data_IF_585184423726
#
_entry.id   IF_585184423726
#
_cell.length_a   1.000
_cell.length_b   1.000
_cell.length_c   1.000
_cell.angle_alpha   90.00
_cell.angle_beta   90.00
_cell.angle_gamma   90.00
#
_symmetry.space_group_name_H-M   'P 1'
#
loop_
_entity.id
_entity.type
_entity.pdbx_description
1 polymer ?
#
# COMPACT_ATOMS: atom_id res chain seq x y z
N UNK A 1 5.20 -63.02 -15.37
CA UNK A 1 4.17 -62.90 -14.48
C UNK A 1 4.33 -62.26 -13.28
N UNK A 2 4.96 -63.26 -12.48
CA UNK A 2 4.94 -62.55 -11.40
C UNK A 2 5.26 -60.97 -11.03
N UNK A 3 6.62 -60.63 -11.66
CA UNK A 3 6.71 -59.04 -11.40
C UNK A 3 5.94 -58.24 -12.23
N UNK A 4 5.08 -58.85 -13.01
CA UNK A 4 4.21 -57.70 -13.29
C UNK A 4 2.96 -57.81 -12.31
N UNK A 5 1.99 -58.62 -11.93
CA UNK A 5 1.52 -58.61 -10.94
C UNK A 5 1.87 -57.90 -8.96
N UNK A 6 2.93 -58.16 -9.24
CA UNK A 6 3.91 -57.55 -7.91
C UNK A 6 3.70 -56.30 -7.79
N UNK A 7 3.82 -55.45 -9.43
CA UNK A 7 3.91 -53.99 -10.33
C UNK A 7 2.16 -53.20 -9.92
N UNK A 8 1.22 -54.45 -10.47
CA UNK A 8 -0.06 -53.82 -10.80
C UNK A 8 -0.44 -53.95 -9.27
N UNK A 9 -0.62 -54.71 -8.40
CA UNK A 9 -0.63 -54.60 -6.68
C UNK A 9 0.22 -53.28 -6.02
N UNK A 10 1.11 -53.39 -6.38
CA UNK A 10 1.77 -52.11 -6.12
C UNK A 10 1.23 -50.66 -6.42
N UNK A 11 0.64 -50.97 -7.59
CA UNK A 11 0.04 -49.28 -8.58
C UNK A 11 -1.44 -49.35 -7.40
N UNK A 12 -2.33 -50.71 -7.51
CA UNK A 12 -3.81 -50.86 -6.98
C UNK A 12 -3.24 -50.09 -5.58
N UNK A 13 -2.37 -50.24 -4.70
CA UNK A 13 -1.88 -49.65 -3.10
C UNK A 13 -1.82 -48.63 -3.65
N UNK A 14 -1.02 -47.83 -4.39
CA UNK A 14 -0.79 -46.30 -4.37
C UNK A 14 -1.65 -45.85 -4.90
N UNK A 15 -2.90 -45.94 -5.78
CA UNK A 15 -3.82 -45.70 -6.40
C UNK A 15 -4.80 -45.11 -4.79
N UNK A 16 -4.84 -46.37 -4.43
CA UNK A 16 -5.84 -46.69 -2.95
C UNK A 16 -5.35 -45.36 -1.97
N UNK A 17 -4.00 -45.25 -1.66
CA UNK A 17 -3.31 -44.71 -0.55
C UNK A 17 -3.85 -43.23 -1.23
N UNK A 18 -3.13 -42.87 -2.79
CA UNK A 18 -4.02 -41.45 -3.04
C UNK A 18 -5.50 -41.13 -3.21
N UNK A 19 -6.12 -41.62 -3.17
CA UNK A 19 -7.72 -41.98 -3.07
C UNK A 19 -8.02 -41.35 -2.01
N UNK A 20 -7.24 -42.24 -0.65
CA UNK A 20 -7.36 -41.68 1.06
C UNK A 20 -6.75 -40.81 1.23
N UNK A 21 -5.87 -39.96 0.79
CA UNK A 21 -5.13 -38.43 0.67
C UNK A 21 -6.36 -37.53 0.50
N UNK A 22 -6.66 -37.87 -0.64
CA UNK A 22 -7.60 -37.00 -1.66
C UNK A 22 -9.26 -36.90 -0.50
N UNK A 23 -9.65 -37.79 0.18
CA UNK A 23 -10.77 -37.91 1.01
C UNK A 23 -10.21 -37.02 2.02
N UNK A 24 -9.42 -37.62 2.39
CA UNK A 24 -8.83 -36.86 4.03
C UNK A 24 -8.86 -35.30 3.77
N UNK A 25 -8.72 -34.68 2.69
CA UNK A 25 -8.53 -33.47 2.75
C UNK A 25 -9.68 -32.96 2.20
N UNK A 26 -10.53 -33.15 1.40
CA UNK A 26 -12.30 -32.88 1.19
C UNK A 26 -12.78 -32.92 2.12
N UNK A 27 -12.28 -34.34 3.56
CA UNK A 27 -13.02 -34.06 4.82
C UNK A 27 -13.07 -32.60 5.59
N UNK A 28 -11.31 -32.19 5.37
CA UNK A 28 -10.89 -30.92 6.19
C UNK A 28 -11.39 -29.98 5.57
N UNK A 29 -11.70 -29.81 4.21
CA UNK A 29 -12.16 -28.62 3.44
C UNK A 29 -13.87 -28.28 3.85
N UNK A 30 -14.35 -29.45 3.78
CA UNK A 30 -15.98 -29.48 4.61
C UNK A 30 -16.10 -29.37 6.15
N UNK A 31 -15.05 -29.81 6.81
CA UNK A 31 -14.97 -28.87 8.30
C UNK A 31 -14.47 -27.81 8.36
N UNK A 32 -14.42 -27.07 7.03
CA UNK A 32 -14.19 -25.93 7.35
C UNK A 32 -12.30 -25.13 8.39
N UNK A 33 -11.99 -26.33 8.31
CA UNK A 33 -10.43 -26.06 9.56
C UNK A 33 -9.91 -24.80 9.37
N UNK A 34 -9.55 -24.24 9.91
CA UNK A 34 -7.69 -22.94 9.81
C UNK A 34 -6.73 -23.74 9.29
N UNK A 35 -5.63 -23.13 9.32
CA UNK A 35 -4.21 -23.25 8.64
C UNK A 35 -3.64 -23.95 9.97
N UNK A 36 -3.61 -23.61 11.32
CA UNK A 36 -3.10 -24.71 12.29
C UNK A 36 -3.52 -26.10 12.25
N UNK A 37 -5.03 -26.47 11.99
CA UNK A 37 -5.66 -27.40 12.15
C UNK A 37 -5.08 -28.20 10.84
N UNK A 38 -5.18 -27.80 9.71
CA UNK A 38 -4.32 -28.03 8.36
C UNK A 38 -2.96 -28.75 8.47
N UNK A 39 -2.23 -28.18 9.02
CA UNK A 39 -1.28 -28.37 9.33
C UNK A 39 -0.92 -29.77 10.71
N UNK A 40 -1.95 -29.71 11.46
CA UNK A 40 -1.97 -30.56 12.40
C UNK A 40 -1.95 -32.33 11.91
N UNK A 41 -3.05 -31.61 11.13
CA UNK A 41 -3.97 -32.94 10.52
C UNK A 41 -2.98 -33.91 9.41
N UNK A 42 -2.52 -32.66 8.90
CA UNK A 42 -1.34 -32.94 7.63
C UNK A 42 -0.28 -34.13 8.22
N UNK A 43 0.61 -33.54 9.05
CA UNK A 43 1.68 -33.73 9.63
C UNK A 43 1.47 -35.34 10.66
N UNK A 44 -0.24 -35.22 11.10
CA UNK A 44 -0.36 -37.07 11.71
C UNK A 44 -0.30 -37.80 10.18
N UNK A 45 -0.84 -37.08 9.25
CA UNK A 45 -1.06 -38.26 8.12
C UNK A 45 0.16 -38.48 7.33
N UNK A 46 1.41 -37.72 7.21
CA UNK A 46 2.55 -37.69 6.72
C UNK A 46 3.32 -38.57 7.48
N UNK A 47 3.17 -38.94 9.02
CA UNK A 47 3.80 -39.29 9.78
C UNK A 47 5.29 -38.69 10.33
N UNK A 48 5.53 -37.43 10.15
CA UNK A 48 6.42 -36.60 10.37
C UNK A 48 5.75 -35.10 9.35
N UNK A 49 6.92 -33.93 10.36
CA UNK A 49 6.57 -32.49 10.36
C UNK A 49 6.13 -32.17 8.92
N UNK A 50 4.95 -31.39 8.96
CA UNK A 50 4.76 -31.07 8.07
C UNK A 50 4.63 -29.47 8.09
N UNK A 51 4.46 -28.62 7.52
CA UNK A 51 4.86 -27.15 7.46
C UNK A 51 4.39 -26.40 6.33
N UNK A 52 3.83 -24.80 6.26
CA UNK A 52 3.64 -24.03 5.32
C UNK A 52 3.99 -22.59 5.56
N UNK A 53 4.21 -21.50 5.06
CA UNK A 53 4.45 -20.44 4.81
C UNK A 53 3.92 -19.40 3.87
N UNK A 54 3.68 -18.79 4.41
CA UNK A 54 2.98 -17.40 3.36
C UNK A 54 3.58 -16.38 2.84
N UNK A 55 4.11 -15.49 1.93
CA UNK A 55 4.84 -15.27 1.97
C UNK A 55 4.13 -13.29 2.14
N UNK A 56 3.21 -13.33 2.22
CA UNK A 56 2.45 -11.68 2.10
C UNK A 56 2.81 -11.29 3.83
N UNK A 57 2.61 -12.33 4.75
CA UNK A 57 2.58 -11.99 5.97
C UNK A 57 3.96 -12.69 7.05
N UNK A 58 4.82 -13.43 6.41
CA UNK A 58 5.92 -13.89 7.00
C UNK A 58 5.69 -15.21 8.00
N UNK A 59 4.09 -15.46 8.41
CA UNK A 59 3.82 -16.68 8.90
C UNK A 59 4.72 -18.10 8.40
N UNK A 60 4.97 -18.57 9.14
CA UNK A 60 5.45 -20.12 9.56
C UNK A 60 4.73 -20.92 10.27
N UNK A 61 4.25 -22.19 9.79
CA UNK A 61 3.66 -23.23 10.81
C UNK A 61 4.47 -24.45 10.56
N UNK A 62 5.12 -25.04 11.69
CA UNK A 62 5.75 -26.22 11.63
C UNK A 62 5.12 -27.11 12.65
N UNK A 63 5.07 -27.90 12.27
CA UNK A 63 4.19 -29.07 13.52
C UNK A 63 4.69 -30.55 13.04
N UNK A 64 4.60 -30.98 14.30
CA UNK A 64 5.14 -32.52 14.34
C UNK A 64 4.00 -33.56 13.84
N UNK A 65 4.04 -34.81 14.19
CA UNK A 65 2.77 -35.78 13.56
C UNK A 65 2.68 -36.05 15.29
N UNK A 66 3.02 -35.60 15.99
CA UNK A 66 2.22 -35.57 17.69
C UNK A 66 1.05 -34.05 17.66
N UNK A 67 1.09 -33.56 16.72
CA UNK A 67 0.78 -32.40 16.54
C UNK A 67 1.19 -31.56 17.12
N UNK A 68 1.84 -31.17 17.83
CA UNK A 68 2.74 -30.09 18.74
C UNK A 68 3.78 -29.79 17.90
N UNK A 69 3.67 -28.17 18.36
CA UNK A 69 4.82 -27.07 17.42
C UNK A 69 6.36 -28.08 16.92
N UNK A 70 6.80 -28.43 15.86
CA UNK A 70 7.97 -28.89 15.97
C UNK A 70 9.09 -28.36 16.13
N UNK A 71 10.02 -29.53 16.77
CA UNK A 71 11.64 -28.74 17.28
C UNK A 71 12.35 -27.63 16.69
N UNK A 72 12.67 -26.92 17.49
CA UNK A 72 13.89 -26.22 16.73
C UNK A 72 15.82 -26.79 16.84
N UNK A 73 16.14 -26.68 16.17
CA UNK A 73 16.52 -26.13 14.65
C UNK A 73 15.56 -26.97 14.37
N UNK A 74 15.17 -26.51 12.70
CA UNK A 74 14.50 -26.98 11.93
C UNK A 74 15.17 -27.82 10.91
N UNK A 75 14.65 -29.38 10.55
CA UNK A 75 15.09 -30.12 9.52
C UNK A 75 14.90 -29.71 8.08
N UNK A 76 16.21 -29.80 7.01
CA UNK A 76 15.53 -29.88 5.60
C UNK A 76 14.17 -29.93 5.39
N UNK A 77 13.43 -29.56 4.54
CA UNK A 77 12.39 -30.00 3.77
C UNK A 77 13.18 -31.00 2.73
N UNK A 78 12.11 -31.86 3.07
CA UNK A 78 12.68 -33.29 2.12
C UNK A 78 11.60 -33.12 0.62
N UNK A 79 10.43 -32.58 0.61
CA UNK A 79 9.73 -31.96 -0.41
C UNK A 79 9.31 -30.95 -0.58
N UNK A 80 8.93 -30.10 -1.15
CA UNK A 80 8.29 -28.90 -0.91
C UNK A 80 6.90 -28.22 -1.92
N UNK A 81 6.01 -28.23 -2.08
CA UNK A 81 5.06 -27.64 -3.02
C UNK A 81 4.26 -26.29 -3.21
N UNK A 82 5.01 -25.69 -3.94
CA UNK A 82 4.05 -24.16 -4.23
C UNK A 82 2.31 -24.16 -3.49
N UNK A 83 1.82 -22.95 -2.70
CA UNK A 83 0.67 -22.78 -2.36
C UNK A 83 0.13 -22.01 -3.58
N UNK A 84 -0.53 -22.30 -4.37
CA UNK A 84 -0.55 -20.72 -6.04
C UNK A 84 -2.91 -20.52 -5.64
N UNK A 85 -2.35 -19.53 -5.05
CA UNK A 85 -3.87 -18.90 -6.07
C UNK A 85 -3.89 -17.89 -6.69
N UNK A 86 -5.04 -17.73 -7.64
CA UNK A 86 -5.27 -16.85 -9.21
C UNK A 86 -4.21 -16.83 -9.76
N UNK A 87 -3.53 -18.13 -10.16
CA UNK A 87 -2.71 -18.08 -10.76
C UNK A 87 -0.79 -17.37 -10.28
N UNK A 88 -0.85 -17.13 -8.68
CA UNK A 88 0.14 -16.47 -8.15
C UNK A 88 0.51 -17.16 -6.94
N UNK A 89 1.92 -17.68 -6.77
CA UNK A 89 2.34 -18.01 -5.71
C UNK A 89 2.50 -17.02 -4.53
N UNK A 90 1.94 -17.77 -3.50
CA UNK A 90 1.38 -17.18 -2.46
C UNK A 90 1.82 -17.49 -1.09
N UNK A 91 2.83 -18.80 -1.55
CA UNK A 91 3.28 -19.40 -0.13
C UNK A 91 4.14 -20.82 -0.59
N UNK A 92 4.34 -21.73 0.38
CA UNK A 92 4.70 -23.04 0.24
C UNK A 92 4.56 -23.70 1.45
N UNK A 93 4.07 -25.13 1.13
CA UNK A 93 3.93 -26.19 1.98
C UNK A 93 4.99 -27.41 1.61
N UNK A 94 5.40 -28.15 2.92
CA UNK A 94 6.57 -29.01 2.69
C UNK A 94 6.74 -29.99 4.12
N UNK A 95 6.78 -30.73 3.63
CA UNK A 95 7.80 -32.15 4.67
C UNK A 95 8.81 -32.18 5.06
N UNK A 96 8.90 -32.58 6.62
CA UNK A 96 10.34 -32.64 7.01
C UNK A 96 10.49 -34.14 7.01
N UNK A 97 11.05 -34.87 5.89
CA UNK A 97 10.53 -36.50 6.41
C UNK A 97 12.20 -36.87 6.86
N UNK A 98 12.58 -37.73 7.96
CA UNK A 98 13.66 -38.57 8.41
C UNK A 98 13.80 -39.86 6.83
N UNK A 99 14.36 -39.63 6.11
CA UNK A 99 14.46 -40.29 4.91
C UNK A 99 13.86 -40.33 3.65
N UNK A 100 14.35 -41.08 2.51
CA UNK A 100 13.66 -40.27 1.03
C UNK A 100 12.11 -40.39 1.11
N UNK A 101 12.02 -39.85 0.36
CA UNK A 101 10.16 -39.31 0.08
C UNK A 101 9.63 -40.49 0.03
N UNK A 102 8.33 -40.72 0.56
CA UNK A 102 7.30 -41.65 0.68
C UNK A 102 6.75 -41.53 -1.35
N UNK A 103 6.03 -42.09 -1.88
CA UNK A 103 5.23 -42.15 -3.10
C UNK A 103 4.15 -41.46 -2.93
N UNK A 104 3.36 -41.11 -1.76
CA UNK A 104 2.49 -40.60 -1.67
C UNK A 104 2.29 -39.01 -1.23
N UNK A 105 3.76 -38.94 -0.90
CA UNK A 105 4.27 -37.26 -0.62
C UNK A 105 3.67 -36.50 -1.71
N UNK A 106 4.17 -36.60 -2.69
CA UNK A 106 3.53 -35.57 -3.84
C UNK A 106 2.11 -35.06 -3.84
N UNK A 107 1.20 -36.31 -4.10
CA UNK A 107 -0.20 -36.22 -3.87
C UNK A 107 -0.41 -35.56 -2.50
N UNK A 108 -0.25 -35.85 -1.37
CA UNK A 108 -0.62 -34.49 -0.30
C UNK A 108 0.17 -33.49 -0.23
N UNK A 109 1.29 -33.21 -0.30
CA UNK A 109 1.88 -31.70 -0.80
C UNK A 109 0.70 -30.93 -1.86
N UNK A 110 0.60 -31.44 -3.10
CA UNK A 110 -0.53 -31.18 -3.91
C UNK A 110 -1.97 -30.60 -3.02
N UNK A 111 -2.68 -31.59 -2.64
CA UNK A 111 -3.78 -31.73 -1.86
C UNK A 111 -3.67 -30.70 -0.58
N UNK A 112 -2.28 -30.34 0.01
CA UNK A 112 -2.14 -29.63 1.23
C UNK A 112 -2.28 -28.25 0.24
N UNK A 113 -1.21 -27.99 -0.75
CA UNK A 113 -1.20 -27.01 -1.35
C UNK A 113 -2.93 -26.03 -1.92
N UNK A 114 -3.19 -26.60 -2.24
CA UNK A 114 -4.63 -26.50 -2.65
C UNK A 114 -5.63 -26.47 -1.74
N UNK A 115 -5.80 -27.23 -0.51
CA UNK A 115 -6.28 -26.92 0.72
C UNK A 115 -5.96 -25.38 1.48
N UNK A 116 -4.63 -25.47 1.49
CA UNK A 116 -3.88 -24.03 2.17
C UNK A 116 -4.17 -22.88 1.32
N UNK A 117 -4.38 -22.95 0.14
CA UNK A 117 -5.09 -21.64 -0.93
C UNK A 117 -6.91 -21.47 -0.56
N UNK A 118 -7.53 -22.91 -0.27
CA UNK A 118 -8.77 -22.31 0.16
C UNK A 118 -8.70 -21.87 0.88
N UNK A 119 -7.99 -21.96 2.28
CA UNK A 119 -8.10 -21.84 3.73
C UNK A 119 -7.81 -20.33 3.69
N UNK A 120 -7.08 -20.04 2.92
CA UNK A 120 -6.19 -18.51 2.68
C UNK A 120 -7.18 -17.59 2.21
N UNK A 121 -7.96 -18.68 1.11
CA UNK A 121 -9.20 -17.42 0.31
C UNK A 121 -9.81 -17.54 1.07
N UNK A 122 -10.39 -18.55 2.51
CA UNK A 122 -11.73 -17.71 3.18
C UNK A 122 -11.32 -17.19 4.06
N UNK A 123 -10.16 -17.40 4.77
CA UNK A 123 -9.89 -16.34 6.41
C UNK A 123 -8.51 -15.59 5.96
N UNK A 124 -8.16 -15.30 5.10
CA UNK A 124 -7.19 -14.77 4.36
C UNK A 124 -7.89 -13.05 4.32
N UNK A 125 -6.72 -12.27 4.61
CA UNK A 125 -7.11 -10.52 4.32
C UNK A 125 -7.71 -10.68 3.18
N UNK A 126 -9.37 -9.88 2.62
CA UNK A 126 -9.21 -9.49 1.26
C UNK A 126 -8.15 -8.89 0.46
N UNK A 127 -8.05 -10.04 -0.63
CA UNK A 127 -6.50 -9.78 -1.58
C UNK A 127 -6.94 -8.14 -2.78
N UNK A 128 -8.18 -7.84 -2.87
CA UNK A 128 -9.03 -6.78 -3.51
C UNK A 128 -7.78 -5.59 -2.58
N UNK A 129 -7.50 -4.65 -3.56
CA UNK A 129 -6.99 -3.58 -3.18
C UNK A 129 -8.21 -2.67 -2.61
N UNK A 130 -9.33 -3.16 -2.97
CA UNK A 130 -10.61 -2.39 -2.72
C UNK A 130 -10.52 -2.76 -0.84
N UNK A 131 -10.83 -1.82 0.25
CA UNK A 131 -11.01 -2.53 1.47
C UNK A 131 -12.41 -1.94 1.92
N UNK A 132 -13.07 -2.65 3.18
CA UNK A 132 -13.93 -2.52 3.56
C UNK A 132 -13.91 -0.82 4.09
N UNK A 133 -14.31 0.22 4.28
CA UNK A 133 -14.45 1.64 4.63
C UNK A 133 -14.10 1.65 6.01
N UNK A 134 -14.87 0.80 6.65
CA UNK A 134 -15.09 0.73 8.37
C UNK A 134 -13.55 0.52 8.98
N UNK A 135 -12.98 -0.36 8.16
CA UNK A 135 -11.54 -1.15 8.61
C UNK A 135 -10.28 0.42 8.54
N UNK A 136 -10.84 0.63 7.02
CA UNK A 136 -9.63 1.93 6.92
C UNK A 136 -9.88 2.91 7.65
N UNK A 137 -11.29 3.42 7.84
CA UNK A 137 -11.08 4.72 9.18
C UNK A 137 -10.90 4.24 10.54
N UNK A 138 -10.77 2.96 10.99
CA UNK A 138 -10.57 2.21 12.12
C UNK A 138 -8.80 2.44 12.43
N UNK A 139 -8.40 1.93 11.01
CA UNK A 139 -6.76 2.47 10.52
C UNK A 139 -6.44 3.60 11.47
N UNK A 140 -7.10 4.74 10.09
CA UNK A 140 -6.56 5.96 10.18
C UNK A 140 -7.24 7.06 11.46
N UNK A 141 -8.16 6.32 12.24
CA UNK A 141 -8.87 7.47 13.22
C UNK A 141 -7.51 7.41 14.44
N UNK A 142 -7.79 9.45 14.78
CA UNK A 142 -6.90 9.49 15.83
C UNK A 142 -7.43 8.72 17.14
N UNK A 143 -9.07 8.33 17.56
CA UNK A 143 -10.01 8.33 18.41
C UNK A 143 -9.65 6.51 18.63
N UNK A 144 -8.80 5.49 17.66
CA UNK A 144 -9.08 4.19 17.74
C UNK A 144 -7.95 4.10 18.68
N UNK A 145 -8.13 3.26 19.89
CA UNK A 145 -6.96 2.25 20.77
C UNK A 145 -6.07 1.67 19.50
N UNK A 146 -4.88 1.19 19.95
CA UNK A 146 -3.86 1.01 19.21
C UNK A 146 -4.19 -1.22 18.96
N UNK A 147 -5.19 -1.37 19.99
CA UNK A 147 -5.66 -3.17 19.88
C UNK A 147 -6.36 -2.94 19.01
N UNK A 148 -7.60 -2.16 18.54
CA UNK A 148 -8.16 -1.69 17.37
C UNK A 148 -7.66 -1.80 16.25
N UNK A 149 -7.11 -0.76 16.28
CA UNK A 149 -6.23 -0.32 15.14
C UNK A 149 -5.08 -1.81 14.54
N UNK A 150 -4.33 -1.99 15.86
CA UNK A 150 -3.42 -3.55 15.29
C UNK A 150 -4.25 -4.37 14.64
N UNK A 151 -5.75 -4.86 15.00
CA UNK A 151 -6.76 -5.65 14.59
C UNK A 151 -7.38 -5.47 13.32
N UNK A 152 -7.41 -4.52 12.80
CA UNK A 152 -7.75 -3.61 11.78
C UNK A 152 -6.71 -4.07 10.81
N UNK A 153 -5.79 -3.43 10.84
CA UNK A 153 -4.68 -4.17 10.39
C UNK A 153 -3.98 -5.57 9.52
N UNK A 154 -4.26 -6.04 10.90
CA UNK A 154 -4.59 -7.42 10.47
C UNK A 154 -5.07 -8.22 9.60
N UNK A 155 -6.97 -7.73 10.01
CA UNK A 155 -7.67 -8.02 9.05
C UNK A 155 -7.20 -7.75 7.71
N UNK A 156 -6.82 -6.02 7.09
CA UNK A 156 -6.37 -5.86 6.24
C UNK A 156 -5.04 -6.03 5.61
N UNK A 157 -4.56 -7.44 5.91
CA UNK A 157 -3.56 -8.50 5.47
C UNK A 157 -2.37 -7.70 5.87
N UNK A 158 -1.88 -6.27 7.05
CA UNK A 158 -1.01 -6.24 7.42
C UNK A 158 -0.22 -6.84 8.14
N UNK A 159 1.22 -7.69 7.54
CA UNK A 159 1.83 -7.68 8.88
C UNK A 159 2.12 -6.75 10.07
N UNK A 160 2.31 -6.93 11.65
CA UNK A 160 2.28 -6.25 12.42
C UNK A 160 3.73 -5.52 12.91
N UNK A 161 4.57 -6.40 11.71
CA UNK A 161 6.15 -5.77 12.05
C UNK A 161 6.14 -4.86 11.17
N UNK A 162 5.61 -4.74 9.51
CA UNK A 162 5.88 -3.56 8.78
C UNK A 162 5.24 -2.12 8.97
N UNK A 163 5.83 -0.86 8.91
CA UNK A 163 5.01 0.33 8.97
C UNK A 163 4.71 0.31 7.70
N UNK A 164 3.10 1.27 8.27
CA UNK A 164 1.91 1.16 6.93
C UNK A 164 2.11 2.57 6.86
N UNK A 165 1.86 2.99 5.72
CA UNK A 165 2.21 4.37 5.27
C UNK A 165 0.99 5.18 4.56
N UNK A 166 0.68 6.01 4.74
CA UNK A 166 -0.67 6.32 4.25
C UNK A 166 -0.77 7.78 3.27
N UNK A 167 -1.43 7.21 2.12
CA UNK A 167 -1.46 8.66 1.00
C UNK A 167 -2.69 8.66 0.65
N UNK A 168 -3.27 9.95 0.55
CA UNK A 168 -4.54 10.61 0.62
C UNK A 168 -4.40 10.81 -0.73
N UNK A 169 -5.70 10.33 -1.85
CA UNK A 169 -5.38 10.27 -3.24
C UNK A 169 -6.53 10.94 -3.81
N UNK A 170 -6.60 12.04 -4.38
CA UNK A 170 -7.86 12.69 -5.80
C UNK A 170 -7.45 12.18 -7.06
N UNK A 171 -8.09 11.09 -7.92
CA UNK A 171 -7.83 10.71 -9.00
C UNK A 171 -9.12 10.33 -9.66
N UNK A 172 -9.18 10.60 -10.97
CA UNK A 172 -10.34 10.49 -11.96
C UNK A 172 -9.95 8.81 -12.10
N UNK A 173 -8.85 8.32 -11.95
CA UNK A 173 -9.08 6.74 -12.36
C UNK A 173 -9.62 5.89 -10.97
N UNK A 174 -10.30 4.87 -10.74
CA UNK A 174 -10.73 3.92 -9.98
C UNK A 174 -9.11 3.63 -8.65
N UNK A 175 -9.43 3.83 -7.80
CA UNK A 175 -8.60 3.97 -6.81
C UNK A 175 -7.65 2.57 -6.26
N UNK A 176 -8.80 1.78 -6.33
CA UNK A 176 -8.15 0.43 -6.99
C UNK A 176 -6.89 0.29 -7.79
N UNK A 177 -6.94 0.83 -8.99
CA UNK A 177 -5.94 0.95 -10.01
C UNK A 177 -4.60 1.99 -9.73
N UNK A 178 -5.36 2.78 -9.14
CA UNK A 178 -4.14 4.09 -8.61
C UNK A 178 -3.25 3.37 -7.40
N UNK A 179 -3.92 2.05 -6.69
CA UNK A 179 -3.36 2.00 -5.18
C UNK A 179 -2.08 0.47 -5.65
N UNK A 180 -2.84 -0.47 -6.56
CA UNK A 180 -2.15 -1.55 -7.58
C UNK A 180 -1.00 -0.96 -7.99
N UNK A 181 -1.09 0.07 -8.91
CA UNK A 181 -0.06 0.97 -9.73
C UNK A 181 1.43 1.60 -8.68
N UNK A 182 1.16 2.15 -7.73
CA UNK A 182 1.91 2.69 -6.55
C UNK A 182 2.61 2.04 -6.24
N UNK A 183 2.00 0.73 -5.63
CA UNK A 183 2.34 -0.10 -4.29
C UNK A 183 2.32 -2.00 -4.99
N UNK A 184 3.68 -2.28 -5.81
CA UNK A 184 3.56 -3.36 -6.90
C UNK A 184 4.19 -4.42 -6.15
N UNK A 185 3.62 -5.46 -6.22
CA UNK A 185 3.94 -6.47 -5.25
C UNK A 185 4.12 -6.46 -4.27
N UNK A 186 2.98 -5.99 -2.81
CA UNK A 186 3.03 -5.22 -1.68
C UNK A 186 1.84 -5.17 -1.08
N UNK A 187 1.54 -5.56 0.02
CA UNK A 187 0.13 -5.49 0.60
C UNK A 187 -0.10 -4.15 0.21
N UNK A 188 -1.27 -3.61 -0.38
CA UNK A 188 -2.01 -2.51 -0.60
C UNK A 188 -3.66 -2.49 -0.53
N UNK A 189 -4.13 -1.39 0.34
CA UNK A 189 -5.65 -1.11 0.51
C UNK A 189 -6.55 -0.28 0.64
N UNK A 190 -7.46 0.31 -0.34
CA UNK A 190 -7.65 1.31 -0.35
C UNK A 190 -9.38 1.51 -0.24
N UNK A 191 -9.75 2.92 0.37
CA UNK A 191 -11.12 2.61 0.38
C UNK A 191 -11.17 3.85 0.41
N UNK A 192 -12.50 4.59 -0.27
CA UNK A 192 -12.93 6.25 -0.17
C UNK A 192 -13.52 6.47 1.00
N UNK A 193 -12.50 7.89 1.53
CA UNK A 193 -13.96 8.36 2.98
C UNK A 193 -14.04 9.75 2.27
N UNK A 194 -15.44 10.34 1.90
CA UNK A 194 -15.69 11.40 1.59
C UNK A 194 -15.21 11.70 0.12
N UNK A 195 -14.33 12.54 -0.48
CA UNK A 195 -14.00 12.89 -1.89
C UNK A 195 -12.65 12.57 -1.51
N UNK A 196 -12.09 12.13 -0.74
CA UNK A 196 -10.52 11.55 -0.61
C UNK A 196 -10.52 10.15 -0.56
N UNK A 197 -9.58 9.41 -1.45
CA UNK A 197 -8.79 8.49 -0.96
C UNK A 197 -7.91 7.78 -0.43
N UNK A 198 -8.16 7.02 0.72
CA UNK A 198 -7.18 6.33 1.51
C UNK A 198 -6.04 5.30 0.55
N UNK A 199 -5.09 5.40 0.59
CA UNK A 199 -4.07 4.47 0.51
C UNK A 199 -3.46 4.21 1.54
N UNK A 200 -3.64 2.72 2.17
CA UNK A 200 -2.40 1.98 3.54
C UNK A 200 -1.83 0.81 2.20
N UNK A 201 -0.62 1.57 2.20
CA UNK A 201 0.78 0.58 2.08
C UNK A 201 2.32 0.32 2.62
N UNK A 202 2.72 -0.71 2.51
CA UNK A 202 3.63 -0.86 3.14
C UNK A 202 4.93 -0.30 2.48
N UNK A 203 4.38 0.48 1.49
CA UNK A 203 5.39 1.50 0.75
C UNK A 203 4.46 2.28 -0.82
N UNK A 204 5.36 3.21 -0.90
CA UNK A 204 4.17 3.98 -1.47
C UNK A 204 5.13 4.50 -3.01
N UNK A 205 5.35 4.22 -4.39
CA UNK A 205 6.48 4.63 -5.15
C UNK A 205 5.57 5.78 -5.96
N UNK A 206 5.88 6.97 -5.31
CA UNK A 206 5.25 8.19 -5.87
C UNK A 206 5.89 8.58 -7.52
N UNK A 207 6.88 7.41 -8.05
CA UNK A 207 6.77 7.75 -9.58
C UNK A 207 5.59 7.14 -10.15
N UNK A 208 4.53 6.25 -9.58
CA UNK A 208 4.05 5.47 -10.36
C UNK A 208 2.55 6.33 -10.06
N UNK A 209 2.12 7.47 -9.67
CA UNK A 209 1.06 7.79 -9.47
C UNK A 209 0.61 8.37 -11.20
N UNK A 210 -0.44 7.91 -11.60
CA UNK A 210 -1.18 8.08 -12.94
C UNK A 210 -1.33 9.60 -13.61
N UNK A 211 -1.13 10.29 -14.89
CA UNK A 211 -1.58 11.45 -14.92
C UNK A 211 -2.92 11.80 -14.42
N UNK A 212 -3.06 13.10 -13.95
CA UNK A 212 -4.18 13.64 -13.26
C UNK A 212 -4.84 13.07 -11.89
N UNK A 213 -3.96 12.37 -11.47
CA UNK A 213 -3.69 12.46 -9.81
C UNK A 213 -2.92 12.98 -9.20
N UNK A 214 -3.95 13.52 -7.66
CA UNK A 214 -3.10 14.37 -6.61
C UNK A 214 -3.06 13.22 -5.49
N UNK A 215 -1.86 13.22 -4.82
CA UNK A 215 -1.30 12.73 -4.08
C UNK A 215 -0.79 13.23 -2.98
N UNK A 216 -1.35 13.39 -1.08
CA UNK A 216 -0.48 13.70 -0.71
C UNK A 216 0.24 12.41 0.40
N UNK A 217 1.20 11.95 0.78
CA UNK A 217 2.21 10.91 1.13
C UNK A 217 2.37 11.24 2.74
N UNK A 218 1.55 11.03 3.67
CA UNK A 218 2.07 10.72 4.95
C UNK A 218 3.32 10.23 5.19
N UNK A 219 3.97 10.67 6.35
CA UNK A 219 5.57 10.06 6.70
C UNK A 219 5.79 9.69 8.28
N UNK A 220 4.68 9.90 9.17
CA UNK A 220 4.22 9.19 10.25
C UNK A 220 4.59 7.76 10.20
N UNK A 221 5.26 7.11 11.48
CA UNK A 221 4.43 5.40 11.33
C UNK A 221 3.64 5.27 11.50
N UNK A 222 2.85 6.34 12.71
CA UNK A 222 1.61 6.00 13.33
C UNK A 222 0.70 6.29 12.10
N UNK A 223 -0.23 5.47 11.86
CA UNK A 223 -1.45 5.84 10.66
C UNK A 223 -2.32 6.97 11.09
N UNK A 224 -2.67 7.03 12.20
CA UNK A 224 -3.40 8.00 12.46
C UNK A 224 -2.53 9.68 12.07
N UNK A 225 -1.17 9.45 12.20
CA UNK A 225 -0.59 10.79 11.88
C UNK A 225 -0.15 10.48 10.71
N UNK A 226 -0.16 9.49 10.40
CA UNK A 226 0.43 9.53 8.96
C UNK A 226 -1.01 10.04 7.65
N UNK A 227 -2.26 9.64 8.16
CA UNK A 227 -3.46 10.24 7.59
C UNK A 227 -3.23 11.69 7.88
N UNK A 228 -3.34 12.04 8.46
CA UNK A 228 -3.23 13.47 8.93
C UNK A 228 -2.13 14.64 7.83
N UNK A 229 -1.13 14.01 7.83
CA UNK A 229 -0.13 14.12 7.36
C UNK A 229 -0.43 14.51 5.69
N UNK A 230 -1.25 12.85 5.31
CA UNK A 230 -0.74 12.97 4.14
C UNK A 230 -2.17 13.83 3.35
N UNK A 231 -3.04 13.64 3.95
CA UNK A 231 -4.30 15.09 3.91
C UNK A 231 -3.91 16.16 3.92
N UNK A 232 -3.00 17.23 4.79
CA UNK A 232 -2.14 17.96 4.09
C UNK A 232 -1.35 18.24 3.40
N UNK A 233 -0.43 17.34 3.23
CA UNK A 233 0.23 16.86 1.65
C UNK A 233 -0.17 16.84 0.52
N UNK A 234 -1.56 16.64 0.85
CA UNK A 234 -2.64 16.74 -0.72
C UNK A 234 -3.01 17.40 -0.67
N UNK A 235 -3.03 18.75 0.17
CA UNK A 235 -3.37 20.43 -0.27
C UNK A 235 -2.59 20.65 -0.58
N UNK A 236 -1.37 20.73 -0.51
CA UNK A 236 -0.32 21.35 -1.18
C UNK A 236 0.01 21.17 -3.05
N UNK A 237 -1.05 20.05 -3.18
CA UNK A 237 -0.47 19.29 -4.48
C UNK A 237 -1.07 20.35 -5.74
N UNK A 238 -0.23 20.30 -6.61
CA UNK A 238 -0.10 21.56 -7.84
C UNK A 238 -0.56 20.76 -9.20
N UNK A 239 -0.96 21.23 -10.19
CA UNK A 239 -0.48 20.88 -11.57
C UNK A 239 0.79 20.26 -12.48
N UNK A 240 1.56 21.44 -11.56
CA UNK A 240 3.18 21.18 -11.38
C UNK A 240 3.63 19.97 -10.46
N UNK A 241 3.25 19.97 -9.55
CA UNK A 241 3.54 18.93 -8.42
C UNK A 241 2.25 18.22 -7.67
N UNK A 242 1.66 16.98 -8.72
CA UNK A 242 0.61 16.63 -8.26
C UNK A 242 0.93 15.59 -6.90
N UNK A 243 2.47 15.38 -6.79
CA UNK A 243 2.52 14.06 -6.09
C UNK A 243 3.56 15.10 -4.78
N UNK A 244 2.87 14.73 -3.32
CA UNK A 244 3.77 15.57 -2.26
C UNK A 244 3.89 14.60 -1.34
N UNK A 245 5.36 14.39 -1.09
CA UNK A 245 5.54 14.06 0.92
C UNK A 245 5.41 15.26 1.86
N UNK A 246 4.77 14.54 2.78
CA UNK A 246 4.41 15.72 4.10
C UNK A 246 5.99 15.90 4.60
N UNK A 247 7.37 15.12 4.07
CA UNK A 247 8.33 15.35 5.05
C UNK A 247 9.23 16.80 3.80
N UNK A 248 8.71 16.65 2.91
CA UNK A 248 9.15 17.59 1.89
C UNK A 248 8.97 19.34 2.36
N UNK A 249 7.82 18.94 3.15
CA UNK A 249 6.95 20.13 3.16
C UNK A 249 7.65 21.50 4.41
N UNK A 250 8.56 20.81 5.30
CA UNK A 250 9.13 21.09 6.19
C UNK A 250 8.01 22.73 7.09
N UNK A 251 8.27 23.71 7.17
CA UNK A 251 7.91 24.73 7.98
C UNK A 251 6.78 25.21 6.68
N UNK A 252 6.48 24.62 5.75
CA UNK A 252 5.22 25.26 4.93
C UNK A 252 4.04 24.36 5.37
N UNK A 253 4.44 22.94 5.91
CA UNK A 253 3.48 22.68 6.73
C UNK A 253 2.38 23.68 7.57
N UNK A 254 3.20 24.21 8.21
CA UNK A 254 2.40 25.01 9.28
C UNK A 254 1.45 26.02 8.51
N UNK A 255 1.43 26.75 7.18
CA UNK A 255 0.87 27.14 6.61
C UNK A 255 -0.62 26.62 6.35
N UNK A 256 -0.89 24.77 6.72
CA UNK A 256 -2.04 24.70 6.36
C UNK A 256 -2.94 24.31 7.59
N UNK A 257 -2.53 25.12 8.55
CA UNK A 257 -2.87 25.31 10.47
C UNK A 257 -3.44 26.48 10.43
N UNK A 258 -3.44 27.66 9.39
CA UNK A 258 -3.96 28.88 9.34
C UNK A 258 -5.26 28.88 8.97
N UNK A 259 -6.61 29.43 10.13
CA UNK A 259 -7.49 29.37 9.45
C UNK A 259 -7.68 29.92 8.37
N UNK A 260 -8.86 29.53 7.33
CA UNK A 260 -9.27 30.09 6.08
C UNK A 260 -9.33 31.78 6.27
N UNK A 261 -10.50 32.10 7.25
CA UNK A 261 -10.47 33.69 7.07
C UNK A 261 -9.38 34.45 7.97
N UNK A 262 -8.12 34.37 8.28
CA UNK A 262 -6.99 34.49 9.15
C UNK A 262 -6.18 34.74 7.84
N UNK A 263 -6.16 33.80 6.90
CA UNK A 263 -5.19 33.84 5.58
C UNK A 263 -5.82 34.95 4.82
N UNK A 264 -7.42 34.93 4.60
CA UNK A 264 -8.34 35.87 3.33
C UNK A 264 -8.01 37.40 4.01
N UNK A 265 -7.53 37.32 5.21
CA UNK A 265 -7.68 38.79 5.70
C UNK A 265 -6.24 39.46 5.51
N UNK A 266 -5.10 38.30 5.52
CA UNK A 266 -3.81 38.60 5.07
C UNK A 266 -3.58 39.35 3.72
N UNK A 267 -2.90 40.74 4.18
CA UNK A 267 -2.73 41.34 2.80
C UNK A 267 -2.19 40.57 1.63
N UNK A 268 -0.83 40.04 1.89
CA UNK A 268 -0.01 39.26 1.01
C UNK A 268 -1.46 38.34 -0.37
N UNK A 269 -1.89 37.49 0.68
CA UNK A 269 -2.73 36.22 0.11
C UNK A 269 -4.12 37.20 -0.68
N UNK A 270 -4.68 38.23 0.15
CA UNK A 270 -5.64 39.05 -0.61
C UNK A 270 -5.11 39.27 -2.14
N UNK A 271 -3.78 40.33 -1.69
CA UNK A 271 -3.16 40.73 -3.02
C UNK A 271 -3.10 39.48 -4.16
N UNK A 272 -2.37 38.58 -3.70
CA UNK A 272 -2.97 37.03 -4.33
C UNK A 272 -3.99 36.79 -5.23
N UNK A 273 -5.30 36.61 -4.32
CA UNK A 273 -6.29 36.41 -5.07
C UNK A 273 -6.79 37.27 -5.86
N UNK A 274 -6.15 38.55 -6.17
CA UNK A 274 -6.70 39.81 -6.93
C UNK A 274 -5.44 39.17 -8.38
N UNK A 275 -4.19 39.04 -7.99
CA UNK A 275 -3.90 38.93 -9.42
C UNK A 275 -4.61 37.52 -9.70
N UNK A 276 -4.62 36.60 -9.46
CA UNK A 276 -5.59 35.42 -9.18
C UNK A 276 -6.65 35.62 -10.55
N UNK A 277 -7.04 36.86 -10.39
CA UNK A 277 -8.45 37.13 -11.33
C UNK A 277 -8.15 36.87 -12.63
N UNK A 278 -6.95 36.85 -13.67
CA UNK A 278 -6.69 36.85 -14.31
C UNK A 278 -5.73 35.37 -14.57
N UNK A 279 -5.89 34.37 -15.30
CA UNK A 279 -4.80 33.48 -15.36
C UNK A 279 -3.45 33.74 -16.03
N UNK A 280 -3.25 34.56 -16.76
CA UNK A 280 -2.05 35.22 -17.14
C UNK A 280 -0.88 35.16 -16.31
N UNK A 281 -1.56 35.68 -15.54
CA UNK A 281 -0.65 36.70 -14.23
C UNK A 281 -0.45 35.80 -13.21
N UNK A 282 -1.54 35.07 -12.52
CA UNK A 282 -1.01 33.82 -12.03
C UNK A 282 -0.10 32.81 -12.42
N UNK A 283 -0.18 32.39 -13.56
CA UNK A 283 0.38 31.72 -14.15
C UNK A 283 2.02 31.92 -14.28
N UNK A 284 2.47 33.21 -14.37
CA UNK A 284 3.46 33.89 -14.39
C UNK A 284 3.79 34.16 -12.77
N UNK A 285 3.39 34.34 -12.04
CA UNK A 285 3.92 34.50 -10.67
C UNK A 285 4.02 33.16 -9.96
N UNK A 286 3.16 32.12 -10.51
CA UNK A 286 3.27 31.06 -10.18
C UNK A 286 4.98 30.32 -10.95
N UNK A 287 5.37 30.56 -12.08
CA UNK A 287 6.33 30.30 -12.68
C UNK A 287 7.54 30.41 -12.06
N UNK A 288 7.33 31.94 -11.70
CA UNK A 288 8.71 32.46 -11.09
C UNK A 288 8.78 32.49 -9.61
N UNK A 289 7.72 32.02 -8.44
CA UNK A 289 7.86 31.68 -7.91
C UNK A 289 8.61 30.39 -7.44
N UNK A 290 8.13 29.07 -8.58
CA UNK A 290 8.58 28.16 -8.85
C UNK A 290 10.42 28.18 -9.21
N UNK A 291 10.63 29.10 -9.88
CA UNK A 291 12.06 29.03 -10.28
C UNK A 291 12.86 29.58 -9.81
N UNK A 292 13.21 30.86 -8.98
CA UNK A 292 13.26 31.96 -9.21
C UNK A 292 14.07 32.86 -9.44
N UNK A 293 13.67 32.58 -10.82
CA UNK A 293 14.64 32.99 -11.78
C UNK A 293 14.10 33.68 -12.96
N UNK A 294 14.73 34.83 -13.98
CA UNK A 294 13.65 35.42 -14.79
C UNK A 294 13.90 34.86 -15.66
N UNK A 295 14.74 34.12 -16.47
CA UNK A 295 15.20 33.08 -17.78
C UNK A 295 14.08 31.86 -17.42
N UNK A 296 14.27 31.13 -16.47
CA UNK A 296 14.06 29.95 -15.72
C UNK A 296 12.59 30.25 -15.88
N UNK A 297 11.68 31.41 -15.69
CA UNK A 297 10.46 31.52 -15.76
C UNK A 297 9.89 31.58 -16.84
N UNK A 298 10.76 32.16 -17.87
CA UNK A 298 10.73 32.88 -19.66
C UNK A 298 10.64 31.46 -20.31
N UNK A 299 11.92 30.31 -20.11
CA UNK A 299 12.21 28.88 -20.41
C UNK A 299 10.84 28.48 -20.59
N UNK A 300 9.83 28.20 -19.58
CA UNK A 300 9.12 27.24 -18.58
C UNK A 300 7.76 28.13 -19.34
N UNK A 301 7.62 29.55 -19.45
CA UNK A 301 6.38 29.88 -20.14
C UNK A 301 6.70 30.35 -21.77
N UNK A 302 7.60 29.60 -22.49
CA UNK A 302 7.94 29.61 -23.75
C UNK A 302 7.62 31.55 -24.46
N UNK A 303 7.84 32.52 -22.97
CA UNK A 303 8.05 33.90 -23.12
C UNK A 303 9.73 34.64 -23.61
N UNK A 304 9.06 35.23 -24.06
CA UNK A 304 10.32 36.22 -23.86
C UNK A 304 11.14 36.94 -22.73
N UNK A 305 12.09 36.74 -22.27
CA UNK A 305 12.73 37.26 -20.76
C UNK A 305 12.14 38.64 -20.78
N UNK A 306 12.29 39.71 -21.61
CA UNK A 306 11.58 41.40 -21.20
C UNK A 306 9.89 41.30 -21.31
N UNK A 307 9.40 40.27 -21.85
CA UNK A 307 7.91 40.03 -21.56
C UNK A 307 7.62 39.38 -19.87
N UNK A 308 8.53 38.69 -19.59
CA UNK A 308 8.31 38.21 -17.67
C UNK A 308 8.62 39.38 -17.29
N UNK A 309 9.52 39.97 -17.33
CA UNK A 309 10.32 41.05 -16.35
C UNK A 309 9.15 41.90 -16.64
N UNK A 310 8.63 42.36 -17.50
CA UNK A 310 8.01 43.45 -17.30
C UNK A 310 6.33 42.98 -16.67
N UNK A 311 5.96 41.71 -16.91
CA UNK A 311 5.18 41.34 -16.00
C UNK A 311 4.67 40.95 -14.44
N UNK A 312 6.55 40.84 -14.03
CA UNK A 312 6.78 40.77 -12.89
C UNK A 312 6.74 42.14 -12.01
N UNK A 313 7.31 42.97 -13.09
CA UNK A 313 7.11 44.85 -11.94
C UNK A 313 5.89 44.88 -12.33
N UNK A 314 4.70 44.52 -13.02
CA UNK A 314 3.43 44.82 -12.96
C UNK A 314 2.71 44.34 -11.76
N UNK A 315 3.44 42.96 -11.29
CA UNK A 315 3.05 41.78 -10.11
C UNK A 315 3.65 42.19 -8.96
N UNK A 316 4.70 42.68 -9.08
CA UNK A 316 5.34 43.39 -7.73
C UNK A 316 4.87 44.23 -7.26
N UNK A 317 4.04 45.83 -8.19
CA UNK A 317 3.41 46.40 -7.82
C UNK A 317 1.96 46.10 -7.04
N UNK A 318 1.43 44.99 -8.17
CA UNK A 318 -0.04 44.65 -7.20
C UNK A 318 0.05 44.19 -5.92
N UNK A 319 0.76 43.36 -5.40
CA UNK A 319 1.28 42.66 -4.72
C UNK A 319 1.85 43.67 -3.29
N UNK A 320 2.66 44.83 -3.46
CA UNK A 320 3.20 46.03 -2.69
C UNK A 320 4.62 45.04 -1.94
N UNK A 321 5.28 44.05 -3.47
CA UNK A 321 6.68 43.58 -3.09
C UNK A 321 7.13 44.10 -4.37
N UNK A 322 8.71 44.02 -3.84
CA UNK A 322 9.42 43.72 -4.95
C UNK A 322 9.91 42.33 -5.37
N UNK A 323 9.61 41.86 -6.01
CA UNK A 323 9.31 40.40 -6.63
C UNK A 323 10.75 39.97 -6.61
N UNK A 324 12.01 41.09 -7.20
CA UNK A 324 13.32 40.75 -7.71
C UNK A 324 14.55 40.35 -6.65
N UNK A 325 13.53 41.07 -4.99
CA UNK A 325 14.89 40.84 -4.22
C UNK A 325 14.09 39.45 -3.32
N UNK A 326 15.15 39.12 -2.84
CA UNK A 326 15.18 37.61 -2.20
C UNK A 326 13.60 37.61 -0.87
N UNK A 327 13.76 38.82 -0.42
CA UNK A 327 12.51 39.05 0.97
C UNK A 327 11.07 39.35 0.05
N UNK A 328 10.77 39.72 -0.85
CA UNK A 328 9.61 39.91 -1.73
C UNK A 328 9.20 38.32 -2.43
N UNK A 329 10.50 37.70 -3.24
CA UNK A 329 9.93 36.60 -3.11
C UNK A 329 9.27 35.27 -2.73
N UNK A 330 9.89 35.55 -1.20
CA UNK A 330 9.44 34.59 -0.33
C UNK A 330 8.19 34.75 0.22
N UNK A 331 7.99 36.27 0.63
CA UNK A 331 6.58 37.14 1.04
C UNK A 331 5.19 36.25 -0.27
N UNK A 332 5.96 36.52 -1.42
CA UNK A 332 5.00 36.31 -2.27
C UNK A 332 5.00 34.88 -2.66
N UNK A 333 5.63 33.90 -2.58
CA UNK A 333 5.79 32.14 -2.16
C UNK A 333 4.94 31.77 -0.92
N UNK A 334 4.82 32.76 0.17
CA UNK A 334 4.14 32.24 1.06
C UNK A 334 2.78 32.20 0.97
N UNK A 335 2.45 33.86 0.35
CA UNK A 335 1.38 34.36 0.27
C UNK A 335 0.41 33.55 -1.13
N UNK A 336 1.28 32.99 -2.10
CA UNK A 336 0.79 32.30 -3.06
C UNK A 336 0.07 30.55 -2.67
N UNK A 337 0.79 30.05 -1.98
CA UNK A 337 0.82 28.86 -1.04
C UNK A 337 -0.29 29.10 -0.61
N UNK A 338 -0.53 29.60 0.40
CA UNK A 338 -1.65 30.26 1.45
C UNK A 338 -3.11 30.31 0.54
N UNK A 339 -3.13 31.63 -0.32
CA UNK A 339 -4.08 31.54 -1.22
C UNK A 339 -4.80 29.50 -1.58
N UNK A 340 -3.76 29.13 -2.49
CA UNK A 340 -3.73 27.80 -2.83
C UNK A 340 -4.98 26.54 -1.96
N UNK A 341 -4.04 26.96 -0.26
CA UNK A 341 -4.71 26.71 0.54
C UNK A 341 -6.00 26.84 1.32
N UNK A 342 -6.64 27.94 0.46
CA UNK A 342 -8.37 28.73 0.79
C UNK A 342 -8.93 27.64 -0.36
N UNK A 343 -8.77 27.18 -1.44
CA UNK A 343 -9.38 26.79 -2.48
C UNK A 343 -9.57 25.27 -2.72
N UNK A 344 -9.12 24.85 -1.52
CA UNK A 344 -9.48 22.94 -1.29
C UNK A 344 -10.53 22.47 -1.00
#
# INVERSE_FOLDING_TARGET
MEVLAKRLSHLDSQVEGALRVVMFYDTLMRRRVDLPALARASAGLAECVAGFRLHGTGRSVRVSPDGTPAPTPPSPASSTAPITLDDEEIGAVWLERPGPANPLDEVLLDRLAIAAAVVVERYGPARTTMADPALVELVISADSDEAARARALRLLGFAAALPVRVAAVRSPLPLDRVAGLVCPGRPVKAAPLGDVGVVLATGVDATRFPAGTRAGIGAAESPDRSWREARTALRFTTPRRPVVHHDDLGALALLAQVPPEVARDNADVAAVARVAANPEDLETLDAYCATGSLRRAAEVLHLHHSSVSRRLDQLGKALGVELTDPTGLVRARLALTAWRLLDD
#
